data_IF_577836303222
#
_entry.id   IF_577836303222
#
_cell.length_a   1.000
_cell.length_b   1.000
_cell.length_c   1.000
_cell.angle_alpha   90.00
_cell.angle_beta   90.00
_cell.angle_gamma   90.00
#
_symmetry.space_group_name_H-M   'P 1'
#
loop_
_entity.id
_entity.type
_entity.pdbx_description
1 polymer ?
#
# COMPACT_ATOMS: atom_id res chain seq x y z
N UNK A 1 -28.98 -3.45 -5.77
CA UNK A 1 -28.01 -3.27 -7.34
C UNK A 1 -26.43 -3.89 -6.73
N UNK A 2 -26.45 -4.74 -7.71
CA UNK A 2 -24.90 -5.54 -7.43
C UNK A 2 -23.98 -4.24 -8.07
N UNK A 3 -23.04 -3.51 -7.17
CA UNK A 3 -21.89 -2.89 -7.73
C UNK A 3 -21.17 -4.03 -8.39
N UNK A 4 -21.01 -3.82 -9.44
CA UNK A 4 -19.90 -4.73 -11.02
C UNK A 4 -18.54 -4.63 -10.27
N UNK A 5 -18.49 -5.30 -9.39
CA UNK A 5 -16.78 -5.65 -8.80
C UNK A 5 -15.68 -4.99 -10.15
N UNK A 6 -15.42 -4.08 -10.32
CA UNK A 6 -14.11 -3.58 -10.81
C UNK A 6 -12.88 -4.73 -10.74
N UNK A 7 -12.84 -5.82 -11.81
CA UNK A 7 -11.90 -6.50 -11.60
C UNK A 7 -10.51 -5.95 -12.14
N UNK A 8 -9.95 -5.47 -11.20
CA UNK A 8 -8.55 -5.34 -10.94
C UNK A 8 -7.31 -6.24 -12.17
N UNK A 9 -6.91 -5.61 -12.70
CA UNK A 9 -5.39 -6.51 -13.36
C UNK A 9 -4.82 -7.31 -11.92
N UNK A 10 -4.03 -8.51 -12.50
CA UNK A 10 -3.52 -9.19 -11.08
C UNK A 10 -2.14 -8.08 -11.00
N UNK A 11 -1.30 -7.44 -11.43
CA UNK A 11 -0.47 -6.47 -11.19
C UNK A 11 -0.82 -5.05 -11.28
N UNK A 12 -1.97 -5.03 -10.47
CA UNK A 12 -2.14 -3.05 -10.11
C UNK A 12 -0.72 -2.41 -9.46
N UNK A 13 -0.75 -1.67 -10.26
CA UNK A 13 0.46 0.02 -9.85
C UNK A 13 -0.45 1.14 -9.48
N UNK A 14 0.20 1.95 -8.78
CA UNK A 14 -0.27 3.73 -8.58
C UNK A 14 -0.89 4.35 -10.09
N UNK A 15 0.27 3.90 -10.98
CA UNK A 15 -0.20 4.87 -12.01
C UNK A 15 -1.19 4.40 -12.57
N UNK A 16 -1.46 2.81 -12.77
CA UNK A 16 -2.92 2.19 -13.22
C UNK A 16 -4.11 3.06 -12.24
N UNK A 17 -3.91 3.04 -11.26
CA UNK A 17 -5.26 3.38 -10.61
C UNK A 17 -5.86 4.69 -10.76
N UNK A 18 -4.47 5.36 -11.09
CA UNK A 18 -4.85 7.10 -11.41
C UNK A 18 -5.34 7.30 -12.54
N UNK A 19 -4.93 6.73 -13.36
CA UNK A 19 -5.09 6.77 -14.69
C UNK A 19 -6.30 6.64 -15.48
N UNK A 20 -6.91 5.47 -14.54
CA UNK A 20 -8.29 4.86 -14.78
C UNK A 20 -9.62 5.76 -14.13
N UNK A 21 -8.71 6.76 -13.44
CA UNK A 21 -9.94 7.19 -12.60
C UNK A 21 -10.48 6.49 -11.23
N UNK A 22 -9.67 5.74 -11.05
CA UNK A 22 -9.96 4.34 -9.91
C UNK A 22 -9.77 4.55 -8.65
N UNK A 23 -9.59 5.99 -8.60
CA UNK A 23 -9.73 7.01 -7.34
C UNK A 23 -10.19 8.10 -7.29
N UNK A 24 -11.06 8.84 -6.76
CA UNK A 24 -11.75 9.69 -6.74
C UNK A 24 -11.26 11.50 -6.14
N UNK A 25 -10.63 11.03 -5.39
CA UNK A 25 -8.94 12.49 -4.90
C UNK A 25 -7.83 11.34 -5.05
N UNK A 26 -7.11 11.25 -6.41
CA UNK A 26 -5.41 10.64 -6.11
C UNK A 26 -4.62 10.84 -5.68
N UNK A 27 -4.88 12.80 -5.28
CA UNK A 27 -3.82 13.56 -4.57
C UNK A 27 -3.59 13.10 -3.60
N UNK A 28 -4.79 13.22 -2.76
CA UNK A 28 -5.12 13.09 -1.15
C UNK A 28 -4.87 11.68 -1.01
N UNK A 29 -5.35 10.43 -1.78
CA UNK A 29 -5.07 8.69 -1.87
C UNK A 29 -3.23 8.69 -2.07
N UNK A 30 -2.70 9.00 -2.84
CA UNK A 30 -0.90 9.18 -2.98
C UNK A 30 -0.47 9.78 -1.31
N UNK A 31 -0.86 11.07 -0.82
CA UNK A 31 -0.21 11.44 -0.28
C UNK A 31 -0.66 10.71 1.35
N UNK A 32 -1.48 10.42 1.72
CA UNK A 32 -2.11 9.38 2.20
C UNK A 32 -1.26 7.58 2.57
N UNK A 33 -1.17 7.27 1.83
CA UNK A 33 -0.24 6.25 1.10
C UNK A 33 1.07 6.45 1.99
N UNK A 34 1.87 7.90 1.22
CA UNK A 34 2.86 8.31 1.51
C UNK A 34 3.35 8.56 2.77
N UNK A 35 1.88 9.00 3.33
CA UNK A 35 2.23 9.63 5.12
C UNK A 35 2.46 8.34 5.79
N UNK A 36 1.60 6.89 5.40
CA UNK A 36 1.99 6.05 6.45
C UNK A 36 3.10 5.22 6.16
N UNK A 37 3.65 4.78 4.76
CA UNK A 37 5.03 4.62 4.34
C UNK A 37 5.81 5.68 5.12
N UNK A 38 6.05 6.30 5.52
CA UNK A 38 7.40 7.05 5.96
C UNK A 38 7.10 6.93 7.27
N UNK A 39 5.70 6.74 8.10
CA UNK A 39 5.69 6.10 9.56
C UNK A 39 6.42 4.92 9.29
N UNK A 40 6.00 3.98 8.62
CA UNK A 40 6.48 2.42 8.47
C UNK A 40 8.52 2.70 8.74
N UNK A 41 8.81 3.17 7.67
CA UNK A 41 10.19 3.84 7.35
C UNK A 41 10.91 3.86 8.55
N UNK A 42 10.57 5.07 9.23
CA UNK A 42 11.19 5.38 10.71
C UNK A 42 11.39 4.10 11.46
N UNK A 43 10.50 3.30 11.37
CA UNK A 43 10.62 1.89 12.67
C UNK A 43 11.47 0.53 11.51
N UNK A 44 11.35 0.63 10.25
CA UNK A 44 11.31 -0.75 9.57
C UNK A 44 12.41 -0.64 8.35
N UNK A 45 12.78 0.74 8.06
CA UNK A 45 13.36 1.34 6.83
C UNK A 45 12.77 1.11 5.27
N UNK A 46 12.98 0.45 4.16
CA UNK A 46 13.09 1.10 3.14
C UNK A 46 11.96 -0.43 2.58
N UNK A 47 10.90 0.27 2.07
CA UNK A 47 9.73 0.07 2.39
C UNK A 47 8.71 -0.54 0.51
N UNK A 48 8.12 -1.27 0.51
CA UNK A 48 7.07 -1.27 -1.06
C UNK A 48 5.81 -1.23 -0.38
N UNK A 49 5.01 -0.75 -1.38
CA UNK A 49 3.41 -0.58 -1.39
C UNK A 49 3.16 -1.50 -2.30
N UNK A 50 2.14 -2.77 -1.47
CA UNK A 50 1.35 -3.44 -2.10
C UNK A 50 -0.30 -3.24 -2.72
N UNK A 51 -0.80 -3.47 -3.55
CA UNK A 51 -2.37 -2.88 -3.58
C UNK A 51 -3.51 -3.90 -3.97
N UNK A 52 -4.52 -3.50 -3.28
CA UNK A 52 -5.54 -4.59 -2.95
C UNK A 52 -6.33 -5.11 -4.63
N UNK A 53 -6.63 -5.75 -5.39
CA UNK A 53 -6.71 -6.33 -6.80
C UNK A 53 -7.94 -6.84 -6.51
N UNK A 54 -9.32 -6.67 -5.23
CA UNK A 54 -10.39 -6.90 -4.90
C UNK A 54 -10.95 -5.84 -4.42
N UNK A 55 -11.45 -4.96 -4.92
CA UNK A 55 -12.40 -3.56 -4.13
C UNK A 55 -13.01 -3.04 -5.31
N UNK A 56 -14.10 -2.22 -4.78
CA UNK A 56 -15.52 -1.34 -5.56
C UNK A 56 -14.55 -0.57 -5.74
N UNK A 57 -13.83 0.01 -6.50
CA UNK A 57 -13.71 0.92 -7.96
C UNK A 57 -13.36 2.54 -7.56
N UNK A 58 -13.14 2.91 -6.04
CA UNK A 58 -12.84 4.48 -5.90
C UNK A 58 -11.54 4.77 -5.00
N UNK A 59 -11.23 3.43 -4.62
CA UNK A 59 -9.69 4.15 -3.54
C UNK A 59 -9.33 2.20 -2.92
N UNK A 60 -8.40 1.64 -3.67
CA UNK A 60 -8.14 0.46 -3.63
C UNK A 60 -7.42 0.24 -2.38
N UNK A 61 -7.32 -0.85 -1.39
CA UNK A 61 -7.15 -1.23 -0.14
C UNK A 61 -5.53 -1.17 -0.30
N UNK A 62 -4.77 -1.33 0.30
CA UNK A 62 -2.63 -1.48 0.54
C UNK A 62 -2.60 -1.83 1.43
N UNK A 63 -1.22 -2.81 1.17
CA UNK A 63 -0.38 -3.12 2.59
C UNK A 63 1.07 -2.17 2.34
N UNK A 64 1.71 -1.84 3.57
CA UNK A 64 3.05 -1.73 3.05
C UNK A 64 4.10 -2.61 3.87
N UNK A 65 5.04 -2.86 2.87
CA UNK A 65 5.63 -4.29 3.12
C UNK A 65 7.57 -4.04 3.11
N UNK A 66 8.02 -4.43 3.83
CA UNK A 66 9.28 -4.66 3.71
C UNK A 66 9.82 -4.81 2.17
N UNK A 67 10.46 -3.87 1.88
CA UNK A 67 11.54 -4.02 0.41
C UNK A 67 12.52 -5.15 0.17
N UNK A 68 12.99 -5.77 1.38
CA UNK A 68 13.31 -6.78 1.20
C UNK A 68 13.27 -7.83 2.37
N UNK A 69 13.24 -9.13 2.10
CA UNK A 69 12.88 -10.44 2.65
C UNK A 69 13.61 -10.02 4.30
N UNK A 70 13.47 -9.79 5.55
CA UNK A 70 14.50 -9.86 6.35
C UNK A 70 15.13 -11.43 6.65
N UNK A 71 16.23 -11.75 7.45
CA UNK A 71 16.85 -12.51 7.29
C UNK A 71 15.79 -13.60 7.93
N UNK A 72 15.77 -15.30 8.05
CA UNK A 72 15.44 -15.82 8.30
C UNK A 72 15.24 -16.07 9.59
N UNK A 73 14.66 -15.80 10.68
CA UNK A 73 14.83 -16.54 12.04
C UNK A 73 14.72 -17.73 12.70
N UNK A 74 15.48 -18.21 13.92
CA UNK A 74 15.50 -19.53 14.64
C UNK A 74 14.39 -19.32 14.94
N UNK A 75 13.69 -20.55 15.22
CA UNK A 75 12.51 -21.04 16.58
C UNK A 75 12.70 -20.38 17.87
N UNK A 76 13.39 -19.87 18.23
CA UNK A 76 13.62 -19.47 19.46
C UNK A 76 13.33 -17.75 19.05
N UNK A 77 14.27 -17.24 18.20
CA UNK A 77 13.46 -15.54 18.07
C UNK A 77 12.08 -15.97 17.92
N UNK A 78 11.67 -16.19 16.42
CA UNK A 78 10.02 -16.14 16.55
C UNK A 78 9.76 -16.41 17.73
N UNK A 79 10.04 -17.64 18.76
CA UNK A 79 8.90 -17.52 19.62
C UNK A 79 9.20 -15.86 21.18
N UNK A 80 10.52 -15.58 20.59
CA UNK A 80 10.48 -14.57 21.51
C UNK A 80 9.91 -12.78 20.96
N UNK A 81 9.59 -12.95 19.68
CA UNK A 81 8.97 -12.04 19.16
C UNK A 81 7.29 -12.37 19.36
N UNK A 82 7.03 -13.24 18.99
CA UNK A 82 5.63 -13.63 19.40
C UNK A 82 4.75 -13.64 20.26
N UNK A 83 5.46 -14.27 21.38
CA UNK A 83 5.23 -13.96 22.98
C UNK A 83 5.66 -13.69 24.13
N UNK A 84 7.08 -12.96 23.65
CA UNK A 84 7.63 -11.86 24.51
C UNK A 84 7.57 -10.58 24.27
N UNK A 85 7.18 -10.29 22.86
CA UNK A 85 6.85 -8.63 22.19
C UNK A 85 8.28 -8.15 21.88
N UNK A 86 9.32 -9.20 21.71
CA UNK A 86 10.97 -8.68 21.17
C UNK A 86 10.88 -8.02 19.63
N UNK A 87 11.56 -6.90 19.50
CA UNK A 87 11.26 -6.72 18.05
C UNK A 87 12.38 -7.70 17.35
N UNK A 88 11.53 -8.94 16.34
CA UNK A 88 11.99 -9.72 15.20
C UNK A 88 12.06 -9.49 13.59
N UNK A 89 12.82 -8.98 13.48
CA UNK A 89 12.84 -8.37 12.14
C UNK A 89 11.33 -9.57 10.85
N UNK A 90 11.64 -10.92 10.94
CA UNK A 90 10.78 -11.84 10.62
C UNK A 90 9.36 -11.70 11.32
N UNK A 91 8.91 -11.69 12.14
CA UNK A 91 7.91 -11.36 12.79
C UNK A 91 7.31 -10.00 12.32
N UNK A 92 7.67 -8.88 12.45
CA UNK A 92 7.34 -7.50 12.19
C UNK A 92 7.13 -7.66 10.72
N UNK A 93 7.80 -8.38 9.63
CA UNK A 93 7.75 -8.77 8.61
C UNK A 93 6.27 -9.04 8.15
N UNK A 94 6.16 -10.36 8.84
CA UNK A 94 4.88 -10.98 8.76
C UNK A 94 3.53 -10.22 8.84
N UNK A 95 3.78 -9.26 9.90
CA UNK A 95 2.93 -8.37 10.95
C UNK A 95 2.11 -7.72 9.57
N UNK A 96 3.32 -6.67 8.98
CA UNK A 96 3.44 -5.91 8.15
C UNK A 96 2.27 -6.25 6.36
N UNK A 97 3.10 -7.67 6.55
CA UNK A 97 2.64 -8.25 5.08
C UNK A 97 0.63 -8.92 5.25
N UNK A 98 0.61 -8.98 6.85
CA UNK A 98 -1.08 -9.42 7.26
C UNK A 98 -1.94 -7.78 7.98
N UNK A 99 -0.78 -7.14 7.65
CA UNK A 99 -1.65 -4.88 7.69
C UNK A 99 -2.50 -4.58 6.84
N UNK A 100 -3.41 -4.25 6.61
CA UNK A 100 -4.25 -3.98 5.48
C UNK A 100 -4.68 -2.46 5.70
N UNK A 101 -3.81 -1.52 5.10
CA UNK A 101 -4.85 -0.06 5.22
C UNK A 101 -6.06 0.01 4.05
N UNK A 102 -7.46 0.81 4.70
CA UNK A 102 -8.04 1.28 4.09
C UNK A 102 -7.99 2.37 3.23
N UNK A 103 -8.35 1.91 1.14
CA UNK A 103 -7.53 2.86 0.46
C UNK A 103 -8.76 4.14 0.96
N UNK A 104 -9.61 4.51 1.13
CA UNK A 104 -10.23 5.81 1.70
C UNK A 104 -9.65 6.49 3.04
N UNK A 105 -9.38 5.61 3.75
CA UNK A 105 -9.78 6.69 5.16
C UNK A 105 -7.85 6.12 5.46
N UNK A 106 -6.74 5.80 5.05
CA UNK A 106 -5.84 5.47 5.64
C UNK A 106 -5.80 4.54 6.90
N UNK A 107 -6.72 4.22 7.54
CA UNK A 107 -6.48 3.14 8.53
C UNK A 107 -6.25 2.31 8.81
N UNK A 108 -5.65 1.50 9.66
CA UNK A 108 -5.38 0.04 9.64
C UNK A 108 -6.98 -0.57 9.44
N UNK A 109 -7.66 -1.11 8.79
CA UNK A 109 -8.82 -1.83 8.56
C UNK A 109 -8.87 -3.27 9.73
N UNK A 110 -7.89 -3.89 8.84
CA UNK A 110 -7.34 -5.50 9.76
C UNK A 110 -6.32 -5.55 10.02
N UNK A 111 -5.57 -6.50 11.19
CA UNK A 111 -4.61 -7.73 11.30
C UNK A 111 -5.12 -8.74 10.87
N UNK A 112 -4.64 -9.36 9.35
CA UNK A 112 -4.88 -10.57 8.95
C UNK A 112 -5.17 -11.04 7.56
N UNK A 113 -5.18 -12.56 6.95
CA UNK A 113 -5.54 -12.70 5.67
C UNK A 113 -7.25 -12.75 5.12
N UNK A 114 -7.68 -11.53 5.22
CA UNK A 114 -8.62 -11.44 4.66
C UNK A 114 -8.95 -11.46 3.02
N UNK A 115 -10.42 -12.21 2.49
CA UNK A 115 -10.65 -12.41 1.28
C UNK A 115 -10.17 -11.66 0.06
N UNK A 116 -9.33 -10.27 0.49
CA UNK A 116 -8.31 -9.32 -0.38
C UNK A 116 -7.53 -9.84 -1.34
N UNK A 117 -7.82 -9.80 -2.69
CA UNK A 117 -6.84 -10.18 -3.92
C UNK A 117 -6.12 -9.45 -3.64
N UNK A 118 -4.70 -9.94 -3.67
CA UNK A 118 -3.22 -8.51 -3.85
C UNK A 118 -3.03 -8.80 -5.24
N UNK A 119 -2.10 -7.59 -5.51
CA UNK A 119 -1.40 -7.13 -6.75
C UNK A 119 -0.46 -8.12 -6.47
N UNK A 120 0.16 -8.80 -7.51
CA UNK A 120 1.43 -9.68 -8.14
C UNK A 120 2.80 -8.49 -7.29
N UNK A 121 2.21 -7.23 -8.12
CA UNK A 121 3.12 -5.75 -8.55
C UNK A 121 3.32 -5.22 -7.31
N UNK A 122 4.43 -4.78 -6.52
CA UNK A 122 4.63 -3.66 -5.89
C UNK A 122 5.03 -2.36 -6.48
N UNK A 123 4.78 -0.98 -5.92
CA UNK A 123 5.68 0.70 -6.05
C UNK A 123 6.45 0.53 -4.72
N UNK A 124 7.40 1.24 -4.93
CA UNK A 124 7.98 1.69 -3.71
C UNK A 124 8.65 3.54 -3.82
N UNK A 125 9.15 4.21 -3.01
CA UNK A 125 9.26 5.47 -3.05
C UNK A 125 8.96 6.32 -4.30
N UNK A 126 10.32 5.71 -4.92
CA UNK A 126 10.20 6.46 -6.72
C UNK A 126 9.02 6.36 -7.29
N UNK A 127 7.98 5.43 -7.38
CA UNK A 127 6.86 5.16 -8.37
C UNK A 127 6.00 6.64 -7.49
N UNK A 128 5.64 6.01 -5.99
CA UNK A 128 5.15 7.23 -5.37
C UNK A 128 5.18 8.45 -6.04
N UNK A 129 6.34 8.96 -5.56
CA UNK A 129 6.89 10.36 -6.19
C UNK A 129 6.37 10.71 -7.58
N UNK A 130 6.58 9.56 -8.39
CA UNK A 130 6.38 10.04 -10.19
C UNK A 130 5.23 10.10 -10.50
N UNK A 131 3.89 9.53 -9.36
CA UNK A 131 2.78 9.45 -9.15
C UNK A 131 2.49 10.84 -9.12
N UNK A 132 2.76 11.48 -7.80
CA UNK A 132 2.69 12.38 -7.56
C UNK A 132 2.85 13.84 -8.00
N UNK A 133 3.94 13.51 -8.50
CA UNK A 133 4.80 14.86 -9.80
C UNK A 133 3.71 14.43 -10.59
N UNK A 134 2.90 13.64 -11.33
CA UNK A 134 2.63 13.70 -12.33
C UNK A 134 0.93 14.87 -12.24
N UNK A 135 0.62 14.33 -10.92
CA UNK A 135 -0.69 14.55 -10.30
C UNK A 135 -0.41 15.78 -10.43
N UNK A 136 0.23 16.21 -10.35
CA UNK A 136 1.04 18.39 -9.89
C UNK A 136 0.48 18.91 -11.31
N UNK A 137 1.38 18.07 -12.35
CA UNK A 137 1.71 18.56 -13.43
C UNK A 137 0.20 18.83 -14.24
N UNK A 138 -0.21 18.13 -14.18
CA UNK A 138 -1.60 17.86 -14.53
C UNK A 138 -2.66 18.82 -13.87
N UNK A 139 -2.31 19.10 -12.87
CA UNK A 139 -3.46 20.56 -12.08
C UNK A 139 -3.26 21.62 -12.66
N UNK A 140 -1.89 21.84 -12.78
CA UNK A 140 -1.24 23.28 -13.28
C UNK A 140 -0.95 23.31 -14.84
N UNK A 141 -1.85 21.94 -16.15
CA UNK A 141 -2.11 22.48 -17.10
C UNK A 141 -3.40 22.62 -17.36
N UNK A 142 -4.07 21.72 -16.37
CA UNK A 142 -5.63 22.50 -16.24
C UNK A 142 -6.10 23.58 -15.58
N UNK A 143 -5.04 24.37 -14.84
CA UNK A 143 -5.75 25.55 -14.40
C UNK A 143 -4.84 26.69 -14.60
N UNK A 144 -4.55 26.54 -16.11
CA UNK A 144 -3.50 27.53 -16.96
C UNK A 144 -5.00 27.60 -18.40
N UNK A 145 -4.90 28.78 -18.13
CA UNK A 145 -6.09 29.54 -18.86
C UNK A 145 -5.46 29.56 -20.61
N UNK A 146 -5.36 28.64 -21.72
CA UNK A 146 -5.13 29.18 -22.93
C UNK A 146 -5.71 30.76 -23.34
#
# INVERSE_FOLDING_TARGET
MEVEMAKLPKDVRLDYIVRNGLVNKPEEYIRGIFGNAKQFERRHGAWVIRLGAGGTGYAPNYRIEFAASPSQASPEELRAGFLEGQYVPTVEALTAANTLYGGSSHKVLQHGLGDERWSTATDDEASLLSVLQKLVEDRRRSTSPR
#
